data_IF_567080808812
#
_entry.id   IF_567080808812
#
_cell.length_a   1.000
_cell.length_b   1.000
_cell.length_c   1.000
_cell.angle_alpha   90.00
_cell.angle_beta   90.00
_cell.angle_gamma   90.00
#
_symmetry.space_group_name_H-M   'P 1'
#
loop_
_entity.id
_entity.type
_entity.pdbx_description
1 polymer ?
#
# COMPACT_ATOMS: atom_id res chain seq x y z
N UNK A 1 -37.74 18.19 2.11
CA UNK A 1 -36.80 18.79 2.33
C UNK A 1 -35.45 17.82 2.40
N UNK A 2 -35.98 16.79 3.32
CA UNK A 2 -34.73 15.50 3.76
C UNK A 2 -34.02 14.67 2.65
N UNK A 3 -34.77 14.34 1.80
CA UNK A 3 -34.79 13.98 0.50
C UNK A 3 -33.85 14.42 -0.26
N UNK A 4 -34.07 16.26 -0.54
CA UNK A 4 -32.98 17.01 -1.50
C UNK A 4 -31.40 17.37 -0.61
N UNK A 5 -31.63 17.25 0.52
CA UNK A 5 -30.28 17.59 1.06
C UNK A 5 -29.36 15.93 1.20
N UNK A 6 -30.26 14.65 1.59
CA UNK A 6 -29.81 13.59 0.90
C UNK A 6 -28.75 13.04 -0.11
N UNK A 7 -29.73 13.86 -1.16
CA UNK A 7 -29.85 13.76 -2.65
C UNK A 7 -28.50 14.39 -2.88
N UNK A 8 -28.33 15.76 -2.54
CA UNK A 8 -27.26 16.74 -2.85
C UNK A 8 -25.93 15.75 -1.80
N UNK A 9 -25.74 15.19 -1.07
CA UNK A 9 -24.48 14.41 0.14
C UNK A 9 -24.27 13.55 -1.09
N UNK A 10 -25.18 12.27 -1.63
CA UNK A 10 -24.85 11.60 -2.26
C UNK A 10 -24.06 12.22 -4.21
N UNK A 11 -24.42 12.89 -4.46
CA UNK A 11 -24.04 13.63 -5.46
C UNK A 11 -22.40 14.11 -4.88
N UNK A 12 -22.20 14.64 -4.10
CA UNK A 12 -21.11 15.40 -3.90
C UNK A 12 -20.18 14.27 -3.79
N UNK A 13 -20.83 13.09 -3.11
CA UNK A 13 -19.80 12.26 -2.25
C UNK A 13 -19.11 11.70 -3.63
N UNK A 14 -20.22 11.33 -4.71
CA UNK A 14 -19.74 10.19 -5.83
C UNK A 14 -18.68 11.02 -6.81
N UNK A 15 -18.86 11.93 -6.71
CA UNK A 15 -17.78 13.22 -7.52
C UNK A 15 -16.30 13.92 -6.92
N UNK A 16 -16.18 13.40 -5.53
CA UNK A 16 -14.67 13.19 -4.78
C UNK A 16 -14.45 11.95 -5.50
N UNK A 17 -15.00 10.65 -5.38
CA UNK A 17 -14.27 9.62 -5.50
C UNK A 17 -13.73 9.19 -7.26
N UNK A 18 -14.74 10.27 -8.01
CA UNK A 18 -14.13 9.89 -9.18
C UNK A 18 -13.20 10.57 -9.71
N UNK A 19 -12.24 11.51 -8.89
CA UNK A 19 -11.54 12.35 -9.71
C UNK A 19 -9.60 11.38 -9.32
N UNK A 20 -9.48 10.22 -8.97
CA UNK A 20 -8.30 9.59 -8.82
C UNK A 20 -7.98 8.39 -10.03
N UNK A 21 -8.91 8.47 -11.37
CA UNK A 21 -8.18 8.14 -11.96
C UNK A 21 -7.95 9.23 -13.29
N UNK A 22 -6.55 9.45 -13.29
CA UNK A 22 -5.46 10.27 -14.46
C UNK A 22 -4.79 9.83 -15.09
N UNK A 23 -5.17 10.21 -16.35
CA UNK A 23 -3.86 9.81 -17.27
C UNK A 23 -2.55 10.48 -16.97
N UNK A 24 -1.15 9.75 -17.00
CA UNK A 24 -0.60 10.52 -16.50
C UNK A 24 0.74 10.81 -17.54
N UNK A 25 1.51 11.14 -17.90
CA UNK A 25 2.69 10.86 -19.51
C UNK A 25 3.83 9.65 -18.95
N UNK A 26 4.18 9.04 -19.90
CA UNK A 26 5.15 7.79 -19.30
C UNK A 26 5.95 8.12 -18.96
N UNK A 27 6.48 9.73 -18.78
CA UNK A 27 7.89 10.74 -17.87
C UNK A 27 8.07 10.72 -17.11
N UNK A 28 6.43 10.84 -16.60
CA UNK A 28 5.96 11.82 -14.92
C UNK A 28 5.88 10.57 -14.27
N UNK A 29 6.02 9.37 -14.61
CA UNK A 29 5.90 7.82 -13.78
C UNK A 29 7.41 7.60 -13.19
N UNK A 30 8.09 8.11 -13.46
CA UNK A 30 9.74 8.07 -13.06
C UNK A 30 10.14 9.04 -11.64
N UNK A 31 9.01 10.22 -11.17
CA UNK A 31 8.83 10.37 -10.21
C UNK A 31 8.62 10.03 -8.81
N UNK A 32 7.99 9.03 -9.29
CA UNK A 32 6.96 8.22 -8.47
C UNK A 32 7.61 7.04 -7.79
N UNK A 33 8.73 6.42 -9.05
CA UNK A 33 9.32 4.71 -8.71
C UNK A 33 10.55 5.25 -9.14
N UNK A 34 10.94 5.55 -7.36
CA UNK A 34 12.64 5.80 -6.42
C UNK A 34 13.46 4.68 -7.46
N UNK A 35 14.27 4.82 -8.06
CA UNK A 35 15.40 3.58 -8.78
C UNK A 35 15.86 2.71 -7.22
N UNK A 36 15.41 2.61 -6.03
CA UNK A 36 15.23 2.08 -4.71
C UNK A 36 14.16 0.98 -4.51
N UNK A 37 13.08 1.41 -5.34
CA UNK A 37 11.69 0.22 -5.57
C UNK A 37 11.96 -0.73 -6.35
N UNK A 38 13.11 -0.91 -7.03
CA UNK A 38 13.50 -2.00 -7.74
C UNK A 38 13.57 -2.72 -7.26
N UNK A 39 13.15 -4.69 -7.17
CA UNK A 39 13.15 -5.46 -6.70
C UNK A 39 14.57 -6.43 -6.90
N UNK A 40 15.33 -6.01 -5.49
CA UNK A 40 16.48 -7.17 -5.57
C UNK A 40 17.67 -6.14 -5.62
N UNK A 41 17.62 -4.28 -5.63
CA UNK A 41 18.16 -3.70 -5.96
C UNK A 41 19.42 -3.39 -5.19
N UNK A 42 18.68 -3.52 -3.69
CA UNK A 42 19.71 -3.21 -2.38
C UNK A 42 19.49 -4.14 -1.50
N UNK A 43 20.43 -5.57 -0.83
CA UNK A 43 20.21 -6.29 -0.25
C UNK A 43 19.92 -5.52 1.09
N UNK A 44 20.23 -4.61 1.68
CA UNK A 44 20.21 -3.80 2.67
C UNK A 44 18.68 -3.91 2.98
N UNK A 45 17.67 -3.03 1.81
CA UNK A 45 16.47 -2.52 1.73
C UNK A 45 15.70 -3.92 2.04
N UNK A 46 16.31 -5.07 1.31
CA UNK A 46 15.46 -6.44 1.12
C UNK A 46 15.42 -7.02 2.76
N UNK A 47 16.50 -7.04 3.41
CA UNK A 47 16.71 -7.38 4.59
C UNK A 47 15.69 -6.68 5.61
N UNK A 48 15.79 -5.22 5.60
CA UNK A 48 14.87 -3.97 6.43
C UNK A 48 13.15 -4.81 5.87
N UNK A 49 13.11 -4.45 4.87
CA UNK A 49 11.53 -4.86 4.26
C UNK A 49 11.20 -6.44 4.84
N UNK A 50 12.32 -7.45 4.57
CA UNK A 50 11.47 -9.01 5.80
C UNK A 50 11.13 -8.82 6.70
N UNK A 51 12.59 -7.82 7.85
CA UNK A 51 12.27 -7.81 8.90
C UNK A 51 10.79 -7.19 9.39
N UNK A 52 10.69 -6.28 8.88
CA UNK A 52 9.26 -5.29 8.98
C UNK A 52 7.95 -5.99 8.94
N UNK A 53 8.08 -7.19 7.59
CA UNK A 53 7.53 -7.71 7.24
C UNK A 53 6.74 -8.98 8.79
N UNK A 54 8.21 -9.76 9.01
CA UNK A 54 8.32 -10.60 10.35
C UNK A 54 7.65 -10.15 11.59
N UNK A 55 7.65 -9.08 11.94
CA UNK A 55 7.19 -8.29 12.93
C UNK A 55 5.75 -7.81 13.01
N UNK A 56 5.35 -8.02 11.45
CA UNK A 56 3.66 -7.32 11.24
C UNK A 56 2.61 -8.68 11.28
N UNK A 57 3.42 -9.61 10.59
CA UNK A 57 2.85 -10.99 9.96
C UNK A 57 3.46 -12.10 11.40
N UNK A 58 3.74 -11.65 12.44
CA UNK A 58 4.58 -12.82 13.28
C UNK A 58 4.02 -14.06 13.73
N UNK A 59 2.72 -13.76 13.23
CA UNK A 59 1.77 -15.00 13.19
C UNK A 59 1.75 -15.99 12.21
N UNK A 60 1.49 -15.43 10.79
CA UNK A 60 1.98 -16.54 10.01
C UNK A 60 2.77 -16.70 9.83
N UNK A 61 3.99 -17.14 9.75
CA UNK A 61 5.83 -17.67 10.02
C UNK A 61 6.55 -16.06 9.06
N UNK A 62 7.64 -16.15 8.96
CA UNK A 62 8.84 -15.45 8.78
C UNK A 62 9.26 -16.32 6.94
N UNK A 63 9.80 -15.34 6.12
CA UNK A 63 10.01 -15.97 5.22
C UNK A 63 11.55 -17.28 5.45
N UNK A 64 11.89 -16.25 6.26
CA UNK A 64 13.32 -18.24 6.77
C UNK A 64 12.35 -18.36 8.15
N UNK A 65 11.39 -19.22 8.60
CA UNK A 65 10.88 -19.64 9.63
C UNK A 65 11.43 -20.96 9.76
N UNK A 66 12.36 -21.53 10.81
CA UNK A 66 12.43 -22.30 11.65
C UNK A 66 11.40 -22.13 13.06
N UNK A 67 10.50 -21.04 13.17
CA UNK A 67 10.12 -20.71 14.42
C UNK A 67 8.75 -20.13 13.93
N UNK A 68 7.89 -20.63 13.96
CA UNK A 68 6.02 -20.41 13.47
C UNK A 68 5.24 -19.65 14.12
N UNK A 69 4.30 -18.67 13.65
CA UNK A 69 3.00 -18.49 14.69
C UNK A 69 2.68 -18.88 15.59
N UNK A 70 2.67 -17.91 16.91
CA UNK A 70 2.26 -17.01 17.86
C UNK A 70 2.62 -15.87 18.68
N UNK A 71 4.20 -15.96 18.16
CA UNK A 71 5.03 -14.54 18.53
C UNK A 71 5.57 -14.99 19.96
N UNK A 72 6.06 -15.81 20.10
CA UNK A 72 7.19 -16.62 21.15
C UNK A 72 7.94 -17.10 20.55
N UNK A 73 9.67 -16.28 19.77
CA UNK A 73 10.40 -16.92 20.00
C UNK A 73 10.99 -17.72 21.23
#
# INVERSE_FOLDING_TARGET
MKHAAAFTLVVLATGLLAGGCVTINPWERGRLANPDMQFGGAEELAAAEAHATEVREGSSGGLDASGGGCGCN
#
